data_IF_218273257340
#
_entry.id   IF_218273257340
#
_cell.length_a   1.000
_cell.length_b   1.000
_cell.length_c   1.000
_cell.angle_alpha   90.00
_cell.angle_beta   90.00
_cell.angle_gamma   90.00
#
_symmetry.space_group_name_H-M   'P 1'
#
loop_
_entity.id
_entity.type
_entity.pdbx_description
1 polymer ?
#
# COMPACT_ATOMS: atom_id res chain seq x y z
N UNK A 1 3.25 -25.39 13.39
CA UNK A 1 3.23 -23.67 14.43
C UNK A 1 2.30 -22.89 13.34
N UNK A 2 1.16 -21.90 13.85
CA UNK A 2 0.09 -21.59 12.57
C UNK A 2 0.27 -20.15 13.32
N UNK A 3 1.18 -19.11 12.71
CA UNK A 3 1.04 -17.75 12.52
C UNK A 3 -0.05 -17.18 12.02
N UNK A 4 -1.42 -17.53 12.87
CA UNK A 4 -2.46 -15.96 12.79
C UNK A 4 -1.69 -14.85 12.77
N UNK A 5 -1.24 -13.95 11.76
CA UNK A 5 -0.69 -12.33 11.33
C UNK A 5 -1.87 -11.45 12.33
N UNK A 6 -1.47 -11.54 13.30
CA UNK A 6 -2.34 -10.74 14.37
C UNK A 6 -2.12 -9.42 13.36
N UNK A 7 -3.18 -8.99 12.47
CA UNK A 7 -4.05 -7.78 12.18
C UNK A 7 -3.82 -6.54 13.37
N UNK A 8 -2.80 -5.80 14.29
CA UNK A 8 -3.03 -5.16 15.53
C UNK A 8 -3.36 -3.68 14.70
N UNK A 9 -4.93 -3.09 15.49
CA UNK A 9 -4.88 -1.86 14.63
C UNK A 9 -3.95 -0.77 15.17
N UNK A 10 -3.40 -0.17 13.90
CA UNK A 10 -2.34 0.41 14.28
C UNK A 10 -3.26 1.90 14.62
N UNK A 11 -2.52 1.94 15.45
CA UNK A 11 -3.84 3.83 15.96
C UNK A 11 -3.10 4.47 14.65
N UNK A 12 -3.81 6.20 14.78
CA UNK A 12 -3.44 6.62 13.21
C UNK A 12 -2.24 7.49 13.57
N UNK A 13 -1.64 7.66 14.28
CA UNK A 13 -0.19 7.94 14.81
C UNK A 13 1.06 7.12 14.19
N UNK A 14 0.50 5.70 14.72
CA UNK A 14 1.43 4.62 14.02
C UNK A 14 1.45 4.50 12.38
N UNK A 15 0.27 4.56 12.17
CA UNK A 15 -0.02 4.73 9.97
C UNK A 15 0.87 6.02 9.71
N UNK A 16 0.57 7.18 10.65
CA UNK A 16 1.08 8.53 10.20
C UNK A 16 2.85 8.29 9.86
N UNK A 17 2.70 7.44 11.00
CA UNK A 17 4.86 7.78 11.56
C UNK A 17 5.25 6.39 10.08
N UNK A 18 4.59 5.99 10.26
CA UNK A 18 4.49 4.42 8.94
C UNK A 18 4.91 5.49 7.20
N UNK A 19 4.02 6.08 7.22
CA UNK A 19 4.13 6.81 6.06
C UNK A 19 5.09 7.67 5.79
N UNK A 20 5.76 8.33 6.63
CA UNK A 20 6.34 9.29 6.71
C UNK A 20 8.32 8.59 6.76
N UNK A 21 8.22 7.39 7.41
CA UNK A 21 9.29 6.47 7.42
C UNK A 21 9.61 6.10 6.20
N UNK A 22 8.70 5.81 5.51
CA UNK A 22 8.75 5.36 4.08
C UNK A 22 9.38 6.75 3.15
N UNK A 23 8.21 7.69 3.24
CA UNK A 23 8.75 8.55 2.45
C UNK A 23 10.24 8.93 2.63
N UNK A 24 10.80 8.87 4.08
CA UNK A 24 11.77 9.14 3.75
C UNK A 24 12.92 8.39 3.48
N UNK A 25 12.50 6.87 3.90
CA UNK A 25 13.74 5.99 3.30
C UNK A 25 13.55 5.92 1.78
N UNK A 26 12.51 6.01 0.79
CA UNK A 26 12.37 6.26 -0.82
C UNK A 26 13.78 7.06 -0.74
N UNK A 27 12.98 8.67 -0.35
CA UNK A 27 14.15 9.98 -0.29
C UNK A 27 15.77 9.31 -0.17
N UNK A 28 15.98 8.76 1.03
CA UNK A 28 17.23 8.17 1.41
C UNK A 28 17.84 7.29 0.34
N UNK A 29 17.21 6.45 -0.29
CA UNK A 29 17.76 5.74 -1.07
C UNK A 29 17.91 6.29 -2.68
N UNK A 30 17.44 7.34 -2.76
CA UNK A 30 17.21 8.08 -4.38
C UNK A 30 16.61 7.09 -4.99
N UNK A 31 15.43 6.01 -4.43
CA UNK A 31 14.55 5.21 -5.34
C UNK A 31 13.88 4.21 -4.84
N UNK A 32 13.06 3.25 -5.31
CA UNK A 32 12.56 2.37 -5.32
C UNK A 32 13.00 0.82 -5.65
N UNK A 33 12.87 0.20 -4.45
CA UNK A 33 13.64 -1.29 -4.74
C UNK A 33 12.73 -1.87 -5.54
N UNK A 34 13.40 -3.41 -6.52
CA UNK A 34 12.64 -4.05 -7.48
C UNK A 34 11.58 -4.58 -7.21
N UNK A 35 11.20 -5.00 -5.85
CA UNK A 35 9.55 -5.56 -4.85
C UNK A 35 8.65 -4.59 -4.89
N UNK A 36 9.41 -3.36 -4.46
CA UNK A 36 8.57 -1.70 -4.30
C UNK A 36 7.86 -1.62 -5.53
N UNK A 37 8.68 -2.03 -6.37
CA UNK A 37 7.75 -0.87 -7.91
C UNK A 37 6.60 -1.74 -8.53
N UNK A 38 7.04 -3.26 -8.04
CA UNK A 38 6.46 -4.16 -8.35
C UNK A 38 4.54 -3.98 -7.37
N UNK A 39 5.02 -3.27 -6.47
CA UNK A 39 3.92 -3.17 -5.40
C UNK A 39 3.50 -1.65 -6.06
N UNK A 40 3.98 -0.99 -6.75
CA UNK A 40 3.97 0.45 -7.32
C UNK A 40 3.10 0.19 -8.59
N UNK A 41 2.93 -0.72 -9.35
CA UNK A 41 2.68 -1.08 -10.64
C UNK A 41 1.51 -1.83 -10.08
N UNK A 42 1.07 -2.59 -9.49
CA UNK A 42 -0.16 -3.35 -9.06
C UNK A 42 -0.84 -1.94 -8.94
N UNK A 43 -0.84 -1.49 -7.92
CA UNK A 43 -1.64 -0.14 -6.99
C UNK A 43 -1.92 0.67 -8.56
N UNK A 44 -0.86 1.05 -9.42
CA UNK A 44 -1.46 1.56 -10.73
C UNK A 44 -2.34 1.01 -11.34
N UNK A 45 -1.89 -0.05 -11.98
CA UNK A 45 -2.66 -1.31 -12.64
C UNK A 45 -4.57 -1.03 -11.85
N UNK A 46 -4.59 -1.16 -10.43
CA UNK A 46 -5.63 -1.07 -10.31
C UNK A 46 -6.69 0.20 -10.49
N UNK A 47 -5.85 1.34 -10.54
CA UNK A 47 -6.21 2.81 -10.79
C UNK A 47 -7.18 2.60 -12.39
N UNK A 48 -6.08 1.92 -12.91
CA UNK A 48 -6.51 2.35 -14.37
C UNK A 48 -7.32 1.15 -14.88
N UNK A 49 -7.88 0.32 -14.19
CA UNK A 49 -8.93 -1.11 -13.92
C UNK A 49 -8.75 -1.63 -15.07
N UNK A 50 -6.89 -2.10 -14.75
CA UNK A 50 -6.44 -3.05 -15.68
C UNK A 50 -6.28 -4.52 -15.61
N UNK A 51 -6.33 -5.04 -14.49
CA UNK A 51 -6.51 -5.74 -13.35
C UNK A 51 -7.96 -6.65 -13.23
N UNK A 52 -8.16 -7.85 -14.02
CA UNK A 52 -9.31 -8.59 -13.61
C UNK A 52 -10.40 -8.37 -12.56
N UNK A 53 -11.88 -9.08 -12.86
CA UNK A 53 -12.91 -8.85 -11.89
C UNK A 53 -12.47 -10.31 -10.99
N UNK A 54 -12.44 -9.99 -9.62
CA UNK A 54 -11.65 -11.21 -8.71
C UNK A 54 -12.85 -11.59 -8.47
N UNK A 55 -11.97 -13.33 -8.25
CA UNK A 55 -12.56 -14.30 -7.33
C UNK A 55 -13.55 -13.54 -6.31
N UNK A 56 -15.16 -14.40 -5.80
CA UNK A 56 -15.97 -13.87 -5.09
C UNK A 56 -15.31 -14.20 -3.62
N UNK A 57 -14.49 -14.64 -2.87
CA UNK A 57 -13.82 -14.67 -1.64
C UNK A 57 -12.87 -13.22 -1.37
N UNK A 58 -12.40 -12.58 -2.52
CA UNK A 58 -11.34 -11.63 -2.21
C UNK A 58 -11.68 -9.95 -3.10
N UNK A 59 -13.16 -10.40 -3.09
CA UNK A 59 -13.40 -9.49 -3.75
C UNK A 59 -13.80 -7.61 -2.52
N UNK A 60 -14.00 -7.78 -1.90
CA UNK A 60 -14.57 -6.78 -0.94
C UNK A 60 -13.17 -5.84 -0.46
N UNK A 61 -11.82 -6.97 -0.24
CA UNK A 61 -10.67 -6.41 0.58
C UNK A 61 -10.19 -5.65 -0.82
N UNK A 62 -10.30 -5.74 -1.60
CA UNK A 62 -9.55 -5.56 -3.27
C UNK A 62 -10.43 -4.23 -3.48
N UNK A 63 -11.67 -4.38 -3.52
CA UNK A 63 -13.06 -3.10 -3.66
C UNK A 63 -12.94 -2.37 -3.13
N UNK A 64 -12.23 -2.42 -1.63
CA UNK A 64 -12.07 -1.89 -0.06
C UNK A 64 -10.00 -1.07 -0.18
N UNK A 65 -9.58 -1.65 -0.68
CA UNK A 65 -7.86 -1.37 -1.52
C UNK A 65 -7.91 -0.16 -2.63
N UNK A 66 -9.17 -0.88 -3.78
CA UNK A 66 -9.07 0.21 -4.60
C UNK A 66 -9.97 1.31 -4.45
N UNK A 67 -10.81 1.28 -3.49
CA UNK A 67 -11.52 2.89 -3.06
C UNK A 67 -10.56 3.95 -2.41
N UNK A 68 -9.38 3.26 -1.84
CA UNK A 68 -8.61 3.94 -0.66
C UNK A 68 -7.57 4.43 -1.80
N UNK A 69 -7.01 3.64 -3.06
CA UNK A 69 -6.13 3.97 -3.50
C UNK A 69 -6.68 5.26 -4.61
N UNK A 70 -7.99 5.28 -5.28
CA UNK A 70 -8.68 6.42 -5.55
C UNK A 70 -9.09 7.34 -4.81
N UNK A 71 -9.06 7.12 -3.55
CA UNK A 71 -9.19 8.43 -2.89
C UNK A 71 -8.06 9.39 -2.67
N UNK A 72 -6.99 8.65 -2.78
CA UNK A 72 -5.81 9.06 -2.29
C UNK A 72 -4.68 9.62 -3.10
N UNK A 73 -5.24 8.86 -4.66
CA UNK A 73 -4.80 9.61 -5.80
C UNK A 73 -5.37 10.97 -5.82
N UNK A 74 -6.86 10.79 -5.82
CA UNK A 74 -7.88 12.42 -6.00
C UNK A 74 -7.36 13.25 -5.16
N UNK A 75 -6.90 13.26 -3.77
CA UNK A 75 -7.55 14.11 -2.93
C UNK A 75 -5.64 14.36 -2.66
N UNK A 76 -4.90 13.49 -2.84
CA UNK A 76 -3.37 13.85 -2.24
C UNK A 76 -1.89 13.50 -3.21
N UNK A 77 -2.54 13.08 -4.87
CA UNK A 77 -2.18 12.62 -5.71
C UNK A 77 -1.27 11.42 -5.92
N UNK A 78 -0.34 10.75 -6.56
CA UNK A 78 0.10 9.76 -7.46
C UNK A 78 1.40 9.70 -6.45
N UNK A 79 1.96 10.57 -5.94
CA UNK A 79 2.95 10.40 -4.89
C UNK A 79 2.70 9.80 -3.51
N UNK A 80 1.50 9.68 -3.21
CA UNK A 80 0.87 8.86 -2.05
C UNK A 80 0.11 7.89 -2.24
N UNK A 81 0.17 7.86 -3.42
CA UNK A 81 -0.29 6.03 -3.66
C UNK A 81 1.29 5.30 -3.72
N UNK A 82 2.15 5.89 -4.97
CA UNK A 82 3.61 5.41 -4.40
C UNK A 82 4.06 5.53 -2.90
N UNK A 83 3.76 5.90 -2.21
CA UNK A 83 4.12 6.13 -0.69
C UNK A 83 3.27 4.79 0.01
N UNK A 84 2.29 4.72 0.00
CA UNK A 84 1.18 3.99 1.07
C UNK A 84 1.71 2.40 -0.38
N UNK A 85 1.75 1.93 -0.98
CA UNK A 85 2.03 0.64 -2.04
C UNK A 85 3.62 0.42 -1.75
N UNK A 86 4.06 1.09 -1.08
CA UNK A 86 5.38 0.27 -0.54
C UNK A 86 5.58 0.29 0.95
N UNK A 87 5.09 1.01 1.64
CA UNK A 87 4.85 1.22 3.16
C UNK A 87 3.27 0.11 3.42
N UNK A 88 2.61 -0.57 2.73
CA UNK A 88 1.14 -1.35 3.05
C UNK A 88 1.86 -2.36 4.02
N UNK A 89 3.15 -3.07 3.75
CA UNK A 89 3.38 -4.28 3.52
C UNK A 89 4.79 -4.63 4.04
N UNK A 90 5.42 -3.64 5.46
CA UNK A 90 6.51 -3.65 5.93
C UNK A 90 5.81 -4.80 6.94
N UNK A 91 6.35 -5.79 7.27
CA UNK A 91 6.44 -6.24 8.55
C UNK A 91 6.76 -5.55 9.51
N UNK A 92 6.30 -5.16 10.29
CA UNK A 92 6.94 -4.44 11.63
C UNK A 92 8.25 -5.38 12.15
N UNK A 93 9.33 -4.98 11.84
CA UNK A 93 10.61 -5.67 11.94
C UNK A 93 10.87 -4.96 13.65
N UNK A 94 10.24 -5.45 15.15
CA UNK A 94 10.45 -5.45 15.88
C UNK A 94 11.68 -6.27 16.84
#
# INVERSE_FOLDING_TARGET
ASQRNQHQPSSIDSAITKLLTTAKTIKLREGVKPHERKRIQEAFDILTKLSEPPSLKTGERRESYQHFLKRINNDCGPQMVIISAVGGNQPSQV
#
